data_IF_510014813212
#
_entry.id   IF_510014813212
#
_cell.length_a   1.000
_cell.length_b   1.000
_cell.length_c   1.000
_cell.angle_alpha   90.00
_cell.angle_beta   90.00
_cell.angle_gamma   90.00
#
_symmetry.space_group_name_H-M   'P 1'
#
loop_
_entity.id
_entity.type
_entity.pdbx_description
1 polymer ?
#
# COMPACT_ATOMS: atom_id res chain seq x y z
N UNK A 1 3.75 -14.11 -5.67
CA UNK A 1 3.15 -15.46 -5.27
C UNK A 1 2.27 -15.65 -5.92
N UNK A 2 0.88 -14.67 -7.09
CA UNK A 2 0.16 -15.97 -7.51
C UNK A 2 1.38 -16.55 -8.68
N UNK A 3 2.29 -16.34 -9.92
CA UNK A 3 3.41 -17.05 -10.29
C UNK A 3 4.03 -17.76 -9.65
N UNK A 4 4.35 -17.82 -8.35
CA UNK A 4 4.82 -19.06 -7.48
C UNK A 4 3.66 -20.19 -7.61
N UNK A 5 2.49 -20.00 -7.47
CA UNK A 5 0.91 -20.60 -7.37
C UNK A 5 1.02 -21.48 -8.91
N UNK A 6 1.22 -20.64 -10.09
CA UNK A 6 1.08 -20.97 -11.30
C UNK A 6 2.06 -22.02 -11.63
N UNK A 7 3.20 -22.29 -11.12
CA UNK A 7 4.62 -22.78 -11.17
C UNK A 7 4.29 -23.78 -10.16
N UNK A 8 3.33 -24.31 -9.43
CA UNK A 8 3.37 -25.34 -9.04
C UNK A 8 3.75 -25.65 -7.28
N UNK A 9 3.82 -24.13 -6.86
CA UNK A 9 4.66 -23.80 -6.23
C UNK A 9 4.19 -22.84 -4.79
N UNK A 10 2.48 -23.58 -4.57
CA UNK A 10 1.51 -23.61 -3.79
C UNK A 10 1.76 -23.20 -2.47
N UNK A 11 2.61 -23.63 -1.99
CA UNK A 11 2.99 -24.30 -0.71
C UNK A 11 4.01 -22.78 -0.35
N UNK A 12 4.67 -22.42 -1.05
CA UNK A 12 5.33 -20.89 -0.78
C UNK A 12 4.99 -20.17 -0.70
N UNK A 13 3.66 -20.13 -1.79
CA UNK A 13 2.33 -18.87 -1.34
C UNK A 13 1.69 -18.69 -0.51
N UNK A 14 1.22 -19.94 0.33
CA UNK A 14 0.49 -19.77 0.92
C UNK A 14 1.38 -19.05 2.30
N UNK A 15 2.74 -20.07 2.80
CA UNK A 15 4.00 -19.90 3.68
C UNK A 15 3.86 -18.61 3.95
N UNK A 16 4.30 -17.88 2.44
CA UNK A 16 4.81 -16.11 2.45
C UNK A 16 3.36 -15.86 2.62
N UNK A 17 2.46 -15.77 2.45
CA UNK A 17 1.34 -15.17 3.06
C UNK A 17 1.59 -15.00 4.38
N UNK A 18 1.33 -16.14 4.97
CA UNK A 18 1.10 -16.44 6.78
C UNK A 18 2.08 -15.40 7.07
N UNK A 19 3.76 -15.71 7.03
CA UNK A 19 4.68 -15.20 7.24
C UNK A 19 4.72 -13.44 7.02
N UNK A 20 4.30 -13.29 6.11
CA UNK A 20 4.52 -11.78 5.72
C UNK A 20 3.10 -11.29 6.86
N UNK A 21 2.21 -11.65 6.81
CA UNK A 21 1.25 -10.99 8.12
C UNK A 21 1.34 -11.07 9.57
N UNK A 22 2.10 -12.19 9.37
CA UNK A 22 3.06 -12.66 10.70
C UNK A 22 3.75 -11.36 11.50
N UNK A 23 5.02 -11.13 9.89
CA UNK A 23 5.97 -10.29 10.16
C UNK A 23 5.30 -8.49 10.25
N UNK A 24 4.02 -8.38 10.00
CA UNK A 24 3.27 -7.12 9.58
C UNK A 24 3.04 -6.98 11.29
N UNK A 25 2.37 -7.91 11.34
CA UNK A 25 1.60 -7.75 12.68
C UNK A 25 2.59 -7.71 13.87
N UNK A 26 3.95 -8.42 14.03
CA UNK A 26 4.88 -7.75 14.86
C UNK A 26 5.39 -6.39 14.62
N UNK A 27 5.46 -6.40 13.06
CA UNK A 27 6.13 -4.87 13.18
C UNK A 27 5.34 -3.78 13.42
N UNK A 28 4.07 -3.78 13.92
CA UNK A 28 3.35 -2.73 14.61
C UNK A 28 3.21 -2.74 16.02
N UNK A 29 3.49 -4.01 16.67
CA UNK A 29 3.26 -4.47 17.99
C UNK A 29 5.20 -3.87 18.79
N UNK A 30 5.97 -4.03 17.85
CA UNK A 30 7.30 -3.25 17.74
C UNK A 30 7.51 -1.89 17.86
N UNK A 31 6.72 -1.02 17.41
CA UNK A 31 6.52 -0.06 16.37
C UNK A 31 5.99 0.93 17.72
N UNK A 32 4.75 0.33 18.13
CA UNK A 32 4.22 0.99 19.08
C UNK A 32 4.76 0.70 21.16
N UNK A 33 5.63 -0.43 21.00
CA UNK A 33 6.86 -0.68 21.69
C UNK A 33 7.93 0.33 22.04
N UNK A 34 8.58 0.80 21.16
CA UNK A 34 9.48 1.56 20.46
C UNK A 34 8.93 3.18 21.09
N UNK A 35 7.92 3.54 20.35
CA UNK A 35 7.30 4.88 20.78
C UNK A 35 6.62 5.02 21.64
N UNK A 36 6.31 3.90 22.68
CA UNK A 36 6.10 3.97 24.48
C UNK A 36 7.47 4.44 25.03
N UNK A 37 8.31 3.55 24.48
CA UNK A 37 9.60 3.97 25.51
C UNK A 37 10.71 5.27 24.35
N UNK A 38 10.41 5.72 23.65
CA UNK A 38 10.57 7.36 23.39
C UNK A 38 9.71 8.16 23.84
N UNK A 39 8.47 7.98 24.00
CA UNK A 39 7.40 8.43 24.76
C UNK A 39 8.00 9.03 26.52
N UNK A 40 8.72 7.65 27.33
CA UNK A 40 8.87 7.70 28.71
C UNK A 40 10.41 8.47 28.30
N UNK A 41 11.41 8.00 27.58
CA UNK A 41 12.96 9.16 27.48
C UNK A 41 12.43 10.63 27.68
N UNK A 42 11.41 10.65 26.68
CA UNK A 42 11.10 12.33 26.07
C UNK A 42 10.54 12.78 27.46
N UNK A 43 9.36 12.27 28.29
CA UNK A 43 8.69 12.64 29.49
C UNK A 43 10.06 13.22 30.58
N UNK A 44 11.09 12.12 30.43
CA UNK A 44 12.27 12.04 31.76
C UNK A 44 13.43 12.85 31.12
N UNK A 45 13.58 13.50 29.97
CA UNK A 45 14.47 14.54 29.05
C UNK A 45 13.56 16.00 29.72
N UNK A 46 12.28 16.26 29.40
CA UNK A 46 11.59 17.44 30.01
C UNK A 46 11.64 18.01 30.81
N UNK A 47 11.59 16.93 32.14
CA UNK A 47 11.73 17.23 33.37
C UNK A 47 12.50 18.37 33.47
N UNK A 48 13.55 17.68 32.51
CA UNK A 48 14.98 19.22 32.73
C UNK A 48 14.78 20.47 32.09
N UNK A 49 14.00 20.21 30.49
CA UNK A 49 13.97 21.26 29.85
C UNK A 49 12.79 21.71 29.39
N UNK A 50 12.45 23.00 29.52
CA UNK A 50 11.02 23.94 29.83
C UNK A 50 10.93 24.00 28.17
N UNK A 51 11.02 23.42 27.28
CA UNK A 51 10.36 23.51 25.89
C UNK A 51 9.35 23.83 25.62
N UNK A 52 8.94 25.25 25.80
CA UNK A 52 7.50 25.72 25.26
C UNK A 52 6.87 24.83 23.86
N UNK A 53 5.81 24.80 24.17
CA UNK A 53 4.41 24.47 23.04
C UNK A 53 4.60 24.99 21.87
N UNK A 54 5.43 24.48 20.94
CA UNK A 54 5.34 25.06 19.56
C UNK A 54 4.24 24.41 18.86
N UNK A 55 3.12 25.36 19.42
CA UNK A 55 2.08 24.99 18.70
C UNK A 55 1.26 25.76 17.63
N UNK A 56 1.88 25.31 16.09
CA UNK A 56 1.53 25.54 14.96
C UNK A 56 0.11 25.89 14.30
N UNK A 57 -0.77 26.44 15.28
CA UNK A 57 -1.59 26.75 15.05
C UNK A 57 -2.01 28.14 14.17
N UNK A 58 -1.20 28.47 13.27
CA UNK A 58 -1.80 29.10 12.18
C UNK A 58 -1.77 29.44 10.71
N UNK A 59 -2.79 29.68 10.34
CA UNK A 59 -2.99 29.40 8.89
C UNK A 59 -1.73 29.88 7.99
N UNK A 60 -1.02 30.98 8.38
CA UNK A 60 0.73 30.74 7.42
C UNK A 60 1.72 30.25 7.51
N UNK A 61 1.67 29.61 8.71
CA UNK A 61 2.35 27.88 8.74
C UNK A 61 1.62 26.86 7.95
N UNK A 62 0.65 27.08 8.53
CA UNK A 62 -0.53 25.56 7.12
C UNK A 62 0.07 25.92 6.01
N UNK A 63 -0.28 27.04 5.55
CA UNK A 63 0.25 27.70 3.98
C UNK A 63 1.50 27.49 3.73
N UNK A 64 2.23 27.84 4.23
CA UNK A 64 4.06 27.36 4.30
C UNK A 64 4.05 26.00 4.40
N UNK A 65 3.63 24.95 5.11
CA UNK A 65 3.88 23.99 4.92
C UNK A 65 3.45 23.06 3.24
N UNK A 66 2.13 23.64 3.32
CA UNK A 66 1.49 23.16 1.83
C UNK A 66 2.22 23.42 0.66
N UNK A 67 2.87 24.29 0.79
CA UNK A 67 3.86 25.22 -0.36
C UNK A 67 4.90 24.38 -0.53
N UNK A 68 5.80 24.52 0.85
CA UNK A 68 6.66 22.90 0.58
C UNK A 68 6.54 21.74 0.42
N UNK A 69 5.11 21.50 1.02
CA UNK A 69 4.81 19.88 -0.08
C UNK A 69 4.95 19.88 -1.79
N UNK A 70 4.30 20.84 -2.05
CA UNK A 70 3.84 20.90 -3.54
C UNK A 70 5.36 21.31 -4.01
N UNK A 71 6.15 22.07 -3.85
CA UNK A 71 7.42 22.21 -4.54
C UNK A 71 8.21 21.33 -4.54
N UNK A 72 8.24 20.25 -2.67
CA UNK A 72 8.95 18.88 -3.06
C UNK A 72 8.18 17.59 -4.28
N UNK A 73 7.04 17.95 -4.13
CA UNK A 73 6.09 17.11 -4.98
C UNK A 73 6.57 17.27 -6.61
N UNK A 74 6.33 18.78 -7.41
CA UNK A 74 6.97 19.30 -7.96
C UNK A 74 8.84 19.05 -8.82
N UNK A 75 9.46 18.74 -7.70
CA UNK A 75 11.04 18.69 -7.64
C UNK A 75 10.64 17.06 -7.52
N UNK A 76 10.54 15.98 -7.06
CA UNK A 76 10.28 14.74 -7.65
C UNK A 76 9.91 14.24 -9.29
N UNK A 77 8.83 14.87 -9.45
CA UNK A 77 8.09 14.62 -10.61
C UNK A 77 9.36 15.54 -11.97
N UNK A 78 10.36 16.58 -11.40
CA UNK A 78 10.54 17.15 -12.56
C UNK A 78 11.96 16.04 -12.81
N UNK A 79 12.96 15.71 -11.29
CA UNK A 79 13.70 14.61 -11.88
C UNK A 79 13.44 13.34 -11.71
N UNK A 80 12.43 13.01 -11.48
CA UNK A 80 11.88 11.58 -11.92
C UNK A 80 11.49 11.57 -13.34
N UNK A 81 10.89 12.63 -14.07
CA UNK A 81 10.77 12.67 -15.71
C UNK A 81 12.18 13.34 -16.43
N UNK A 82 13.47 13.61 -15.55
CA UNK A 82 14.52 13.89 -16.44
C UNK A 82 15.46 12.28 -16.39
N UNK A 83 15.28 11.55 -15.32
CA UNK A 83 15.39 10.31 -14.90
C UNK A 83 15.17 9.28 -15.60
N UNK A 84 14.00 9.55 -15.89
CA UNK A 84 12.98 8.21 -16.81
C UNK A 84 13.30 8.43 -18.48
N UNK A 85 13.69 9.78 -18.75
CA UNK A 85 14.20 9.65 -20.05
C UNK A 85 15.27 9.35 -20.41
N UNK A 86 16.12 9.81 -19.50
CA UNK A 86 17.90 9.35 -19.73
C UNK A 86 17.95 7.45 -19.59
N UNK A 87 17.34 7.52 -18.41
CA UNK A 87 17.51 5.55 -18.10
C UNK A 87 16.63 5.03 -19.45
N UNK A 88 15.61 5.47 -20.22
CA UNK A 88 15.33 4.83 -20.97
C UNK A 88 15.72 4.56 -22.23
N UNK A 89 16.74 5.67 -22.55
CA UNK A 89 17.12 5.74 -23.76
C UNK A 89 18.73 4.86 -23.75
N UNK A 90 19.42 4.16 -22.36
CA UNK A 90 20.38 3.91 -22.08
C UNK A 90 19.97 2.43 -22.12
N UNK A 91 18.74 1.97 -22.05
CA UNK A 91 18.28 0.55 -21.90
C UNK A 91 18.67 -0.14 -20.53
N UNK A 92 18.42 0.69 -19.62
CA UNK A 92 18.91 0.51 -18.51
C UNK A 92 17.39 0.13 -17.69
N UNK A 93 17.75 -0.76 -16.63
CA UNK A 93 16.33 -2.02 -16.56
C UNK A 93 15.50 -0.75 -14.68
N UNK A 94 16.23 0.50 -14.41
CA UNK A 94 15.45 1.47 -13.59
C UNK A 94 14.11 2.54 -14.24
N UNK A 95 14.19 2.22 -15.17
CA UNK A 95 13.32 3.47 -16.00
C UNK A 95 11.72 2.87 -15.24
N UNK A 96 11.19 1.94 -15.22
CA UNK A 96 10.61 1.27 -14.45
C UNK A 96 10.07 2.26 -12.89
N UNK A 97 11.25 2.90 -12.24
CA UNK A 97 11.02 2.98 -11.12
C UNK A 97 10.56 4.47 -11.05
N UNK A 98 11.36 5.07 -11.83
CA UNK A 98 11.32 6.82 -12.28
C UNK A 98 10.10 6.82 -12.67
N UNK A 99 9.27 5.65 -13.60
CA UNK A 99 8.07 6.05 -13.97
C UNK A 99 7.23 6.00 -12.40
N UNK A 100 7.01 4.75 -11.69
CA UNK A 100 6.88 4.36 -10.51
C UNK A 100 6.76 5.99 -9.90
N UNK A 101 8.22 6.89 -9.67
CA UNK A 101 7.98 7.97 -8.54
C UNK A 101 6.70 9.18 -9.46
N UNK A 102 6.64 9.08 -10.61
CA UNK A 102 5.57 9.71 -11.18
C UNK A 102 4.44 9.22 -10.79
N UNK A 103 3.59 8.41 -10.83
CA UNK A 103 2.42 7.39 -10.82
C UNK A 103 2.27 7.44 -9.33
N UNK A 104 3.10 7.52 -8.78
CA UNK A 104 2.81 7.27 -7.45
C UNK A 104 1.96 8.10 -6.34
N UNK A 105 1.97 9.06 -6.52
CA UNK A 105 1.26 10.64 -5.72
C UNK A 105 -0.17 9.87 -6.21
N UNK A 106 -0.23 9.69 -7.26
CA UNK A 106 -1.98 9.23 -7.89
C UNK A 106 -2.85 8.35 -6.69
N UNK A 107 -1.73 7.24 -6.39
CA UNK A 107 -2.48 6.14 -5.70
C UNK A 107 -2.66 6.68 -4.14
N UNK A 108 -1.97 7.66 -3.72
CA UNK A 108 -1.74 7.99 -2.46
C UNK A 108 -3.28 9.00 -2.52
N UNK A 109 -3.63 9.73 -3.39
CA UNK A 109 -4.56 10.48 -3.47
C UNK A 109 -5.73 9.91 -3.66
N UNK A 110 -5.95 8.28 -4.02
CA UNK A 110 -7.12 7.69 -4.99
C UNK A 110 -7.20 6.92 -3.32
N UNK A 111 -5.84 6.45 -2.21
CA UNK A 111 -6.27 5.44 -1.17
C UNK A 111 -7.13 6.84 0.19
N UNK A 112 -6.49 8.10 -0.42
CA UNK A 112 -6.80 8.72 0.66
C UNK A 112 -8.58 9.13 0.73
N UNK A 113 -8.90 9.09 -0.57
CA UNK A 113 -10.32 9.43 -1.12
C UNK A 113 -10.98 8.21 -0.47
N UNK A 114 -10.67 7.17 -0.53
CA UNK A 114 -10.98 6.20 -0.18
C UNK A 114 -11.52 5.28 1.13
N UNK A 115 -10.02 5.99 2.12
CA UNK A 115 -9.64 6.10 2.98
C UNK A 115 -11.62 6.20 4.16
N UNK A 116 -11.96 7.76 3.31
CA UNK A 116 -13.28 8.36 3.87
C UNK A 116 -14.31 7.47 3.90
N UNK A 117 -14.37 6.38 3.55
CA UNK A 117 -15.31 5.36 3.67
C UNK A 117 -15.24 4.39 4.68
N UNK A 118 -14.16 4.26 5.78
CA UNK A 118 -13.70 3.67 6.44
C UNK A 118 -14.67 3.99 7.74
N UNK A 119 -15.54 3.48 8.84
CA UNK A 119 -16.28 3.89 9.52
C UNK A 119 -17.50 4.20 9.05
N UNK A 120 -17.87 4.22 8.01
CA UNK A 120 -19.53 4.56 7.36
C UNK A 120 -20.24 3.50 7.53
N UNK A 121 -19.72 2.26 7.10
CA UNK A 121 -20.77 1.15 7.07
C UNK A 121 -21.30 1.22 5.40
N UNK A 122 -22.39 0.34 5.69
CA UNK A 122 -23.06 -0.29 4.29
C UNK A 122 -24.02 0.48 4.65
N UNK A 123 -25.04 1.20 3.29
CA UNK A 123 -26.55 1.21 3.82
C UNK A 123 -26.51 2.55 4.58
N UNK A 124 -27.98 2.81 4.57
CA UNK A 124 -28.42 3.85 5.64
C UNK A 124 -28.63 3.59 7.12
N UNK A 125 -28.46 2.87 7.14
CA UNK A 125 -28.76 1.96 8.49
C UNK A 125 -26.85 1.47 9.02
N UNK A 126 -26.03 1.91 8.18
CA UNK A 126 -24.38 1.46 8.86
C UNK A 126 -24.53 0.29 9.09
N UNK A 127 -24.55 -0.69 8.52
CA UNK A 127 -24.13 -2.36 8.57
C UNK A 127 -22.95 -2.22 9.04
N UNK A 128 -22.32 -3.04 9.20
CA UNK A 128 -20.42 -3.49 8.71
C UNK A 128 -20.08 -2.01 9.42
N UNK A 129 -20.47 -1.34 10.05
CA UNK A 129 -19.44 -0.15 10.16
C UNK A 129 -17.64 -0.40 10.76
N UNK A 130 -17.49 -1.27 11.70
CA UNK A 130 -16.58 -1.38 11.72
C UNK A 130 -15.53 -2.58 10.89
N UNK A 131 -16.30 -2.50 9.88
CA UNK A 131 -15.03 -2.97 8.00
C UNK A 131 -14.77 -1.43 8.15
N UNK A 132 -13.34 -1.46 7.56
CA UNK A 132 -12.64 -0.63 6.61
C UNK A 132 -12.50 -0.67 5.42
N UNK A 133 -13.97 0.06 5.00
CA UNK A 133 -14.32 -0.57 3.50
C UNK A 133 -13.10 0.25 2.46
N UNK A 134 -13.14 1.69 2.48
CA UNK A 134 -12.24 2.09 2.03
C UNK A 134 -10.83 1.64 1.56
N UNK A 135 -10.36 1.07 2.80
CA UNK A 135 -8.96 -0.02 2.77
C UNK A 135 -8.80 -1.35 2.21
N UNK A 136 -10.17 -1.73 2.78
CA UNK A 136 -10.53 -3.37 1.49
C UNK A 136 -10.35 -2.89 0.17
N UNK A 137 -11.41 -1.80 0.07
CA UNK A 137 -11.29 -1.18 -1.66
C UNK A 137 -10.16 -1.50 -2.54
N UNK A 138 -9.15 -0.43 -1.18
CA UNK A 138 -7.82 -0.01 -2.10
C UNK A 138 -6.73 -1.36 -2.27
N UNK A 139 -6.98 -2.65 -1.23
CA UNK A 139 -6.00 -3.03 -1.56
C UNK A 139 -6.37 -4.08 -2.35
N UNK A 140 -7.72 -4.80 -2.63
CA UNK A 140 -8.34 -5.60 -3.41
C UNK A 140 -8.56 -4.89 -4.72
N UNK A 141 -8.16 -3.80 -4.92
CA UNK A 141 -8.80 -3.29 -6.34
C UNK A 141 -7.08 -3.23 -6.70
N UNK A 142 -5.85 -2.47 -6.01
CA UNK A 142 -4.83 -2.82 -6.09
C UNK A 142 -4.35 -4.23 -6.75
N UNK A 143 -4.52 -5.15 -5.68
CA UNK A 143 -4.24 -6.61 -6.15
C UNK A 143 -4.72 -6.94 -7.65
N UNK A 144 -6.55 -7.00 -7.91
CA UNK A 144 -6.47 -7.27 -9.31
C UNK A 144 -5.63 -5.76 -10.35
N UNK A 145 -6.08 -4.97 -10.49
CA UNK A 145 -5.08 -4.65 -11.33
C UNK A 145 -3.85 -4.87 -11.23
N UNK A 146 -3.14 -5.18 -10.22
CA UNK A 146 -1.60 -6.00 -10.64
C UNK A 146 -1.52 -7.37 -10.83
N UNK A 147 -2.66 -7.56 -10.72
CA UNK A 147 -2.83 -9.23 -11.57
C UNK A 147 -2.84 -8.85 -13.09
N UNK A 148 -3.96 -8.25 -13.24
CA UNK A 148 -4.39 -7.92 -15.06
C UNK A 148 -3.08 -7.55 -15.60
N UNK A 149 -2.23 -6.55 -14.49
CA UNK A 149 -0.72 -5.75 -15.25
C UNK A 149 0.03 -7.27 -15.38
N UNK A 150 0.20 -8.25 -14.67
CA UNK A 150 1.54 -9.25 -14.48
C UNK A 150 0.58 -10.49 -15.82
N UNK A 151 -0.64 -10.35 -16.08
CA UNK A 151 -0.83 -11.06 -17.47
C UNK A 151 -0.54 -10.37 -18.48
N UNK A 152 -1.26 -9.36 -18.45
CA UNK A 152 -0.69 -8.86 -20.10
C UNK A 152 0.79 -8.46 -20.15
N UNK A 153 1.63 -8.48 -18.87
CA UNK A 153 3.40 -8.20 -19.40
C UNK A 153 3.62 -9.83 -20.02
N UNK A 154 3.16 -11.08 -19.25
CA UNK A 154 3.46 -12.13 -20.18
C UNK A 154 2.34 -12.47 -21.22
N UNK A 155 1.69 -11.49 -21.68
CA UNK A 155 0.78 -11.79 -23.05
C UNK A 155 1.79 -10.70 -24.28
N UNK A 156 1.91 -9.81 -24.01
CA UNK A 156 2.44 -8.52 -24.79
C UNK A 156 3.89 -9.04 -24.92
N UNK A 157 4.88 -9.51 -23.82
CA UNK A 157 6.14 -9.69 -23.88
C UNK A 157 7.30 -8.70 -24.54
N UNK A 158 7.04 -7.50 -24.27
CA UNK A 158 7.59 -6.48 -24.85
C UNK A 158 8.21 -5.19 -24.25
N UNK A 159 9.58 -4.91 -23.60
CA UNK A 159 10.34 -4.12 -23.04
C UNK A 159 9.39 -2.93 -22.70
N UNK A 160 8.37 -2.01 -23.88
CA UNK A 160 7.88 -0.95 -23.09
C UNK A 160 7.04 -1.48 -22.30
N UNK A 161 6.02 -2.27 -22.42
CA UNK A 161 4.86 -2.97 -21.85
C UNK A 161 5.53 -3.38 -20.34
N UNK A 162 6.34 -3.90 -20.38
CA UNK A 162 6.78 -4.62 -19.16
C UNK A 162 7.39 -3.55 -18.22
N UNK A 163 8.21 -2.10 -18.76
CA UNK A 163 8.25 -0.53 -18.13
C UNK A 163 7.35 0.03 -17.77
N UNK A 164 6.34 0.18 -18.66
CA UNK A 164 5.16 0.98 -18.09
C UNK A 164 4.25 0.06 -16.92
N UNK A 165 3.63 -1.29 -17.25
CA UNK A 165 3.62 -2.21 -16.49
C UNK A 165 4.00 -1.76 -15.22
N UNK A 166 5.30 -2.00 -14.98
CA UNK A 166 6.16 -2.37 -13.71
C UNK A 166 6.19 -0.99 -13.11
N UNK A 167 6.58 0.23 -13.85
CA UNK A 167 6.18 1.30 -13.21
C UNK A 167 4.77 1.68 -12.41
N UNK A 168 3.79 1.51 -12.95
CA UNK A 168 2.31 1.22 -12.43
C UNK A 168 1.86 0.33 -11.23
N UNK A 169 2.88 -0.94 -11.46
CA UNK A 169 2.41 -1.71 -10.09
C UNK A 169 3.37 -1.01 -8.94
N UNK A 170 4.44 -0.60 -9.25
CA UNK A 170 5.60 -0.26 -7.75
C UNK A 170 5.20 0.60 -7.25
N UNK A 171 4.54 1.93 -8.21
CA UNK A 171 4.37 3.47 -8.29
C UNK A 171 2.61 3.22 -7.32
N UNK A 172 2.13 3.46 -8.46
CA UNK A 172 0.76 3.51 -8.46
C UNK A 172 -0.46 2.72 -7.45
N UNK A 173 -0.13 1.55 -8.12
CA UNK A 173 -0.61 0.51 -7.03
C UNK A 173 -0.18 -0.08 -5.77
N UNK A 174 1.46 0.17 -6.03
CA UNK A 174 2.05 0.21 -4.28
C UNK A 174 1.96 1.09 -3.74
N UNK A 175 1.30 2.45 -4.14
CA UNK A 175 0.70 3.70 -3.21
C UNK A 175 -0.85 3.79 -2.91
N UNK A 176 -1.80 2.57 -3.75
CA UNK A 176 -2.65 2.70 -3.77
C UNK A 176 -3.36 1.37 -2.70
N UNK A 177 -2.29 0.68 -2.80
CA UNK A 177 -2.49 -0.67 -1.34
C UNK A 177 -1.78 -0.45 -0.35
N UNK A 178 -1.85 -0.65 0.97
CA UNK A 178 -1.45 -0.31 2.06
C UNK A 178 -1.56 -1.92 2.79
N UNK A 179 -0.25 -2.35 3.58
CA UNK A 179 0.12 -3.20 4.39
C UNK A 179 -0.26 -2.62 5.98
N UNK A 180 0.52 -1.33 6.25
CA UNK A 180 0.78 -0.36 7.43
C UNK A 180 -0.98 -0.49 8.14
N UNK A 181 -1.57 0.32 7.21
CA UNK A 181 -3.20 1.24 7.30
C UNK A 181 -3.96 -0.55 7.76
N UNK A 182 -4.10 -1.46 6.87
CA UNK A 182 -4.50 -2.79 6.79
C UNK A 182 -4.22 -3.20 8.83
N UNK A 183 -2.83 -3.20 9.06
CA UNK A 183 -2.63 -3.62 9.83
C UNK A 183 -2.55 -3.08 10.85
N UNK A 184 -2.68 -1.59 11.19
CA UNK A 184 -3.22 -0.74 12.47
C UNK A 184 -4.44 -0.86 12.69
N UNK A 185 -5.49 -1.06 11.59
CA UNK A 185 -6.99 -1.60 11.66
C UNK A 185 -6.52 -3.02 12.41
N UNK A 186 -5.84 -3.98 11.48
CA UNK A 186 -5.95 -5.03 12.63
C UNK A 186 -5.79 -5.36 14.13
N UNK A 187 -4.93 -4.24 14.35
CA UNK A 187 -4.19 -4.12 15.91
C UNK A 187 -5.24 -4.04 16.67
N UNK A 188 -6.10 -2.26 16.07
CA UNK A 188 -7.24 -1.56 16.75
C UNK A 188 -8.55 -2.89 16.99
N UNK A 189 -8.73 -3.70 16.01
CA UNK A 189 -9.48 -4.61 16.23
C UNK A 189 -9.09 -5.79 17.11
N UNK A 190 -7.90 -6.54 16.82
CA UNK A 190 -7.78 -7.16 18.08
C UNK A 190 -7.43 -6.64 19.61
N UNK A 191 -7.12 -5.68 19.79
CA UNK A 191 -7.64 -5.11 21.35
C UNK A 191 -8.61 -4.54 21.52
N UNK A 192 -9.24 -4.81 20.72
CA UNK A 192 -10.90 -4.59 20.84
C UNK A 192 -11.62 -5.91 22.06
N UNK A 193 -13.02 -5.37 22.57
CA UNK A 193 -13.51 -6.41 22.96
C UNK A 193 -14.08 -7.49 21.75
N UNK A 194 -14.32 -7.21 20.88
CA UNK A 194 -14.45 -8.37 19.65
C UNK A 194 -13.43 -8.39 18.63
N UNK A 195 -12.21 -9.47 19.04
CA UNK A 195 -11.07 -9.51 18.41
C UNK A 195 -11.01 -10.33 17.08
N UNK A 196 -12.37 -11.25 16.95
CA UNK A 196 -12.86 -12.06 15.92
C UNK A 196 -12.97 -11.40 15.10
N UNK A 197 -13.28 -9.89 15.42
CA UNK A 197 -13.24 -9.10 13.50
C UNK A 197 -12.11 -8.26 13.02
N UNK A 198 -11.12 -8.92 13.58
CA UNK A 198 -9.59 -8.36 13.05
C UNK A 198 -9.28 -9.79 12.05
N UNK A 199 -9.46 -11.25 12.73
CA UNK A 199 -9.12 -11.84 11.97
C UNK A 199 -10.37 -12.44 10.40
N UNK A 200 -11.56 -12.02 11.20
CA UNK A 200 -12.66 -12.14 9.80
C UNK A 200 -12.22 -11.11 8.71
N UNK A 201 -11.48 -9.80 9.35
CA UNK A 201 -11.15 -8.83 8.30
C UNK A 201 -9.75 -9.00 7.28
N UNK A 202 -9.44 -9.27 8.02
CA UNK A 202 -8.09 -10.19 7.58
C UNK A 202 -8.04 -11.23 6.71
N UNK A 203 -9.14 -12.00 6.81
CA UNK A 203 -9.22 -13.30 6.30
C UNK A 203 -10.19 -13.04 5.05
N UNK A 204 -10.98 -11.75 5.10
CA UNK A 204 -11.82 -11.70 3.68
C UNK A 204 -10.83 -10.99 2.92
N UNK A 205 -10.13 -9.68 3.45
CA UNK A 205 -8.62 -9.31 2.26
C UNK A 205 -8.23 -10.28 1.79
N UNK A 206 -7.66 -10.84 2.42
CA UNK A 206 -6.78 -12.03 1.75
C UNK A 206 -7.70 -12.74 -0.16
N UNK A 207 -8.80 -13.01 1.07
CA UNK A 207 -9.39 -14.60 -0.02
C UNK A 207 -9.78 -13.88 -0.95
N UNK A 208 -10.35 -12.48 -0.49
CA UNK A 208 -10.92 -11.78 -1.96
C UNK A 208 -10.10 -11.28 -2.63
N UNK A 209 -8.61 -10.80 -2.58
CA UNK A 209 -7.62 -10.50 -3.15
C UNK A 209 -6.55 -11.42 -3.88
N UNK A 210 -6.37 -12.47 -3.26
CA UNK A 210 -5.99 -13.81 -3.89
C UNK A 210 -7.05 -14.81 -4.66
N UNK A 211 -8.02 -14.76 -4.40
CA UNK A 211 -9.01 -15.01 -5.56
C UNK A 211 -9.62 -14.84 -6.68
N UNK A 212 -9.45 -13.15 -6.47
CA UNK A 212 -9.68 -12.63 -7.47
C UNK A 212 -8.60 -12.59 -8.49
N UNK A 213 -7.35 -12.39 -7.64
CA UNK A 213 -5.81 -12.67 -8.05
C UNK A 213 -5.52 -13.87 -9.26
N UNK A 214 -6.06 -15.11 -8.55
CA UNK A 214 -5.92 -16.24 -9.26
C UNK A 214 -6.77 -16.52 -10.12
N UNK A 215 -7.58 -15.84 -10.27
CA UNK A 215 -8.81 -15.94 -11.51
C UNK A 215 -8.67 -14.91 -12.53
N UNK A 216 -8.11 -13.73 -12.38
CA UNK A 216 -7.10 -12.33 -13.31
C UNK A 216 -6.14 -13.23 -13.97
N UNK A 217 -4.88 -13.94 -13.38
CA UNK A 217 -4.05 -14.48 -13.19
C UNK A 217 -3.25 -15.13 -13.72
N UNK A 218 -3.71 -16.67 -13.05
CA UNK A 218 -3.46 -17.73 -13.07
C UNK A 218 -4.55 -18.13 -13.98
N UNK A 219 -5.45 -18.48 -13.97
CA UNK A 219 -6.33 -18.94 -14.89
C UNK A 219 -6.42 -18.52 -17.01
N UNK A 220 -5.78 -17.45 -16.86
CA UNK A 220 -5.62 -16.95 -18.08
C UNK A 220 -4.16 -17.47 -19.04
N UNK A 221 -3.18 -17.16 -17.87
CA UNK A 221 -1.71 -17.87 -18.40
C UNK A 221 -1.44 -19.48 -18.62
N UNK A 222 -2.51 -20.03 -17.50
CA UNK A 222 -2.71 -21.32 -17.61
C UNK A 222 -3.22 -21.91 -18.94
N UNK A 223 -4.78 -21.32 -19.03
CA UNK A 223 -5.71 -21.53 -20.60
C UNK A 223 -4.84 -21.46 -21.65
N UNK A 224 -3.78 -20.43 -21.78
CA UNK A 224 -2.97 -19.90 -22.96
C UNK A 224 -2.02 -19.86 -23.04
N UNK A 225 -1.08 -20.72 -21.43
CA UNK A 225 0.03 -21.23 -22.21
C UNK A 225 0.74 -19.89 -22.00
N UNK A 226 0.67 -19.03 -21.28
CA UNK A 226 1.88 -17.86 -21.64
C UNK A 226 3.17 -17.65 -20.57
N UNK A 227 4.08 -18.00 -20.83
CA UNK A 227 5.03 -18.34 -20.54
C UNK A 227 5.81 -17.68 -19.36
#
# INVERSE_FOLDING_TARGET
MLDLSVNGKWVFSFVGFLIGLFLAAYSIKLGVGTAKCFKSLFQRSNRTACLGSWRVDSLNHHLAVMVVMVVMLGLLWAVSGALLKEEYNHDSGEAQLWLGCIVAPLGVWIRWFLARLNGRGLGKAGYLKWVPFGTLIANVSAACIMAALATVKKAVHTKICDTISTGIQFGFLGCLSTVSTFIAEYNAMEESQKSWRAYVYALITIVVSFGLGTLIYSVPVWSKGYK
#
